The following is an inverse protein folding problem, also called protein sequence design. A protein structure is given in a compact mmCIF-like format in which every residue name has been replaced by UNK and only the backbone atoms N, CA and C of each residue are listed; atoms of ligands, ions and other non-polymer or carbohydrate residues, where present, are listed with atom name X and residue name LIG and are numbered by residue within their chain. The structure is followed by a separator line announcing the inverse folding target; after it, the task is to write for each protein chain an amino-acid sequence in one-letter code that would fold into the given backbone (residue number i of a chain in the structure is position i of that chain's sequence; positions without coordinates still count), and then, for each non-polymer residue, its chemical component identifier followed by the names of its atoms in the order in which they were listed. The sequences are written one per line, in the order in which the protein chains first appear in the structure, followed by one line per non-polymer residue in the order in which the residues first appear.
data_IF_599414343161
#
_entry.id   IF_599414343161
#
_cell.length_a   1.000
_cell.length_b   1.000
_cell.length_c   1.000
_cell.angle_alpha   90.00
_cell.angle_beta   90.00
_cell.angle_gamma   90.00
#
_symmetry.space_group_name_H-M   'P 1'
#
loop_
_entity.id
_entity.type
_entity.pdbx_description
1 polymer ?
#
# COMPACT_ATOMS: atom_id res chain seq x y z
N UNK A 1 -34.67 29.46 28.44
CA UNK A 1 -34.54 28.45 27.83
C UNK A 1 -33.33 27.98 26.96
N UNK A 2 -32.57 27.42 27.46
CA UNK A 2 -30.70 27.53 27.89
C UNK A 2 -30.73 27.06 26.20
N UNK A 3 -30.58 28.16 24.84
CA UNK A 3 -30.17 27.43 24.00
C UNK A 3 -29.14 26.22 23.72
N UNK A 4 -29.47 24.86 22.89
CA UNK A 4 -28.56 23.78 23.39
C UNK A 4 -27.32 23.84 22.70
N UNK A 5 -26.53 24.47 23.50
CA UNK A 5 -24.93 24.36 22.69
C UNK A 5 -24.90 23.19 21.95
N UNK A 6 -24.56 22.54 20.67
CA UNK A 6 -24.31 21.44 19.89
C UNK A 6 -22.74 21.65 20.18
N UNK A 7 -22.13 20.24 20.72
CA UNK A 7 -20.97 20.41 20.79
C UNK A 7 -19.92 20.25 19.83
N UNK A 8 -19.33 21.32 19.69
CA UNK A 8 -18.58 21.49 18.26
C UNK A 8 -17.50 20.17 18.51
N UNK A 9 -18.06 18.78 17.67
CA UNK A 9 -16.24 18.44 18.00
C UNK A 9 -15.22 18.90 17.06
N UNK A 10 -14.38 19.10 17.62
CA UNK A 10 -13.20 20.01 17.44
C UNK A 10 -12.22 19.46 16.93
N UNK A 11 -12.18 18.53 15.93
CA UNK A 11 -11.26 17.63 15.22
C UNK A 11 -9.79 18.31 15.01
N UNK A 12 -9.51 19.65 15.09
CA UNK A 12 -8.32 20.42 15.13
C UNK A 12 -7.31 20.32 15.93
N UNK A 13 -5.91 20.82 15.41
CA UNK A 13 -5.14 21.43 16.44
C UNK A 13 -5.60 22.32 17.40
N UNK A 14 -5.25 22.61 18.83
CA UNK A 14 -6.01 23.25 19.55
C UNK A 14 -4.58 23.91 20.50
N UNK A 15 -4.46 25.58 19.71
CA UNK A 15 -3.68 25.93 20.47
C UNK A 15 -3.48 26.76 21.32
N UNK A 16 -3.52 26.55 23.04
CA UNK A 16 -3.44 27.65 24.53
C UNK A 16 -2.64 28.55 24.36
N UNK A 17 -2.77 29.78 24.00
CA UNK A 17 -1.64 31.03 25.07
C UNK A 17 -2.60 31.67 25.94
N UNK A 18 -1.47 31.89 26.91
CA UNK A 18 -2.39 32.63 28.31
C UNK A 18 -1.11 34.13 27.73
N UNK A 19 -2.60 35.19 27.80
CA UNK A 19 -1.75 36.54 27.75
C UNK A 19 -1.47 37.22 29.17
N UNK A 20 -0.52 37.99 28.90
CA UNK A 20 -0.17 39.38 30.28
C UNK A 20 -1.16 39.48 31.29
N UNK A 21 -2.59 39.21 31.13
CA UNK A 21 -3.32 40.09 31.94
C UNK A 21 -4.07 39.20 32.86
N UNK A 22 -3.42 37.70 32.47
CA UNK A 22 -4.24 36.46 32.99
C UNK A 22 -5.77 35.38 32.02
N UNK A 23 -5.95 35.95 31.07
CA UNK A 23 -6.70 35.26 30.12
C UNK A 23 -5.96 34.65 29.29
N UNK A 24 -7.03 33.41 29.54
CA UNK A 24 -6.50 32.32 28.15
C UNK A 24 -7.14 32.00 27.07
N UNK A 25 -6.47 32.13 26.12
CA UNK A 25 -6.67 32.66 24.63
C UNK A 25 -6.37 31.01 24.26
N UNK A 26 -7.83 29.92 23.70
CA UNK A 26 -7.73 29.15 23.36
C UNK A 26 -8.28 29.28 21.45
N UNK A 27 -6.77 29.71 20.89
CA UNK A 27 -6.92 28.97 18.69
C UNK A 27 -6.84 27.82 19.11
N UNK A 28 -8.68 27.50 18.07
CA UNK A 28 -8.98 26.66 17.18
C UNK A 28 -8.75 26.98 16.00
N UNK A 29 -8.20 25.84 15.15
CA UNK A 29 -8.23 26.11 13.23
C UNK A 29 -9.29 24.69 13.28
N UNK A 30 -10.58 25.10 12.36
CA UNK A 30 -11.37 24.06 12.05
C UNK A 30 -10.36 23.59 10.63
N UNK A 31 -10.41 22.02 10.92
CA UNK A 31 -10.11 21.12 10.20
C UNK A 31 -11.22 20.66 8.88
N UNK A 32 -10.63 20.94 7.54
CA UNK A 32 -11.79 20.90 6.80
C UNK A 32 -12.13 19.17 6.67
N UNK A 33 -13.29 19.26 5.97
CA UNK A 33 -13.45 17.99 5.94
C UNK A 33 -13.87 17.39 4.42
N UNK A 34 -13.79 16.00 4.31
CA UNK A 34 -13.20 15.92 2.68
C UNK A 34 -14.80 15.80 2.21
N UNK A 35 -15.30 16.58 1.11
CA UNK A 35 -16.37 16.03 0.41
C UNK A 35 -16.05 14.79 -0.76
N UNK A 36 -15.11 14.78 -1.50
CA UNK A 36 -14.79 13.57 -2.50
C UNK A 36 -13.55 13.00 -1.92
N UNK A 37 -13.46 11.98 -2.38
CA UNK A 37 -12.37 10.69 -2.71
C UNK A 37 -12.49 10.48 -4.28
N UNK A 38 -11.35 10.79 -5.21
CA UNK A 38 -10.89 10.52 -6.21
C UNK A 38 -10.42 9.42 -7.22
N UNK A 39 -10.13 8.42 -7.27
CA UNK A 39 -9.05 7.78 -8.21
C UNK A 39 -8.89 8.35 -9.07
N UNK A 40 -7.69 8.71 -9.94
CA UNK A 40 -7.35 8.52 -11.18
C UNK A 40 -6.26 7.86 -11.62
N UNK A 41 -6.37 7.51 -13.05
CA UNK A 41 -5.73 6.41 -13.83
C UNK A 41 -5.40 4.91 -13.47
N UNK A 42 -6.44 4.78 -12.45
CA UNK A 42 -7.11 3.24 -11.72
C UNK A 42 -7.76 2.95 -13.47
N UNK A 43 -7.28 1.90 -14.23
CA UNK A 43 -7.80 1.06 -15.62
C UNK A 43 -7.80 -0.27 -15.11
N UNK A 44 -6.42 -0.98 -14.40
CA UNK A 44 -6.58 -2.31 -14.49
C UNK A 44 -7.54 -2.67 -12.86
N UNK A 45 -8.07 -2.03 -12.22
CA UNK A 45 -8.61 -2.32 -10.73
C UNK A 45 -9.68 -1.20 -10.94
N UNK A 46 -10.78 -2.10 -10.49
CA UNK A 46 -11.97 -0.93 -10.59
C UNK A 46 -11.93 0.29 -9.54
N UNK A 47 -12.61 1.29 -9.38
CA UNK A 47 -12.29 2.10 -8.25
C UNK A 47 -12.98 1.60 -7.79
N UNK A 48 -14.47 1.42 -7.48
CA UNK A 48 -15.32 0.62 -6.03
C UNK A 48 -14.09 -0.64 -5.09
N UNK A 49 -13.64 -1.71 -6.16
CA UNK A 49 -12.63 -1.86 -5.29
C UNK A 49 -11.47 -1.44 -4.26
N UNK A 50 -11.37 -0.23 -4.87
CA UNK A 50 -9.97 0.31 -4.18
C UNK A 50 -10.39 1.60 -3.14
N UNK A 51 -11.86 1.84 -3.46
CA UNK A 51 -12.66 2.81 -2.37
C UNK A 51 -12.72 1.79 -1.18
N UNK A 52 -13.09 0.79 -1.49
CA UNK A 52 -13.65 -0.14 -0.15
C UNK A 52 -12.26 -0.35 0.84
N UNK A 53 -11.62 -0.48 0.44
CA UNK A 53 -10.02 -0.50 1.12
C UNK A 53 -9.50 0.62 2.06
N UNK A 54 -9.82 2.06 1.30
CA UNK A 54 -9.36 3.23 2.15
C UNK A 54 -10.35 3.48 3.37
N UNK A 55 -8.96 3.75 4.09
CA UNK A 55 -9.55 4.42 5.28
C UNK A 55 -10.64 6.08 5.16
N UNK A 56 -9.65 6.58 4.33
CA UNK A 56 -10.49 8.06 4.23
C UNK A 56 -11.65 8.43 3.44
N UNK A 57 -12.58 8.81 4.11
CA UNK A 57 -14.06 8.39 3.32
C UNK A 57 -14.87 10.10 3.04
N UNK A 58 -15.55 9.69 2.39
CA UNK A 58 -16.67 11.44 2.12
C UNK A 58 -17.10 11.69 3.37
N UNK A 59 -16.94 12.78 3.79
CA UNK A 59 -17.82 13.48 5.60
C UNK A 59 -16.76 13.09 6.60
N UNK A 60 -15.34 12.56 6.31
CA UNK A 60 -14.27 12.22 7.59
C UNK A 60 -13.67 14.31 7.33
N UNK A 61 -13.16 14.62 8.69
CA UNK A 61 -11.98 15.20 8.72
C UNK A 61 -10.73 14.73 7.62
N UNK A 62 -10.24 15.69 7.51
CA UNK A 62 -8.79 15.43 6.26
C UNK A 62 -8.02 14.99 7.93
N UNK A 63 -6.91 13.76 7.25
CA UNK A 63 -6.29 13.37 8.02
C UNK A 63 -4.94 13.10 7.24
N UNK A 64 -4.12 14.06 7.35
CA UNK A 64 -2.64 13.77 6.27
C UNK A 64 -1.99 12.09 6.33
N UNK A 65 -2.39 11.53 7.84
CA UNK A 65 -1.84 10.30 8.10
C UNK A 65 -2.75 9.30 7.26
N UNK A 66 -4.28 9.23 7.36
CA UNK A 66 -5.21 8.71 6.69
C UNK A 66 -4.60 8.44 5.03
N UNK A 67 -4.74 9.67 4.30
CA UNK A 67 -4.02 10.04 3.17
C UNK A 67 -2.79 8.95 2.41
N UNK A 68 -2.00 9.14 3.46
CA UNK A 68 -0.54 8.17 3.26
C UNK A 68 -0.58 7.25 3.64
N UNK A 69 -1.39 6.64 4.41
CA UNK A 69 -2.01 5.16 5.10
C UNK A 69 -2.92 4.74 3.51
N UNK A 70 -3.45 5.06 2.63
CA UNK A 70 -4.33 4.85 1.54
C UNK A 70 -3.86 5.04 0.42
N UNK A 71 -2.31 5.81 0.63
CA UNK A 71 -1.24 5.38 -0.40
C UNK A 71 -0.91 4.82 -0.62
N UNK A 72 -0.26 3.79 0.48
CA UNK A 72 0.28 3.19 0.42
C UNK A 72 -0.21 1.55 0.34
N UNK A 73 -1.52 1.52 0.69
CA UNK A 73 -2.57 0.49 0.91
C UNK A 73 -2.97 0.40 -0.83
N UNK A 74 -3.26 1.64 -1.52
CA UNK A 74 -3.66 1.39 -2.82
C UNK A 74 -2.03 0.69 -3.64
N UNK A 75 -1.09 1.18 -3.20
CA UNK A 75 0.57 0.70 -4.11
C UNK A 75 0.24 -0.58 -3.71
N UNK A 76 -0.41 -1.17 -1.86
CA UNK A 76 -0.25 -2.63 -1.73
C UNK A 76 -1.26 -3.61 -2.82
N UNK A 77 -2.37 -2.81 -2.93
CA UNK A 77 -3.17 -3.98 -3.54
C UNK A 77 -2.52 -3.63 -5.20
N UNK A 78 -1.59 -2.80 -5.61
CA UNK A 78 -1.35 -3.09 -7.35
C UNK A 78 0.09 -4.06 -7.09
N UNK A 79 0.29 -4.38 -6.09
CA UNK A 79 1.81 -4.78 -5.94
C UNK A 79 1.34 -6.60 -6.14
N UNK A 80 0.32 -6.78 -5.37
CA UNK A 80 -0.30 -8.03 -5.31
C UNK A 80 -0.94 -8.84 -6.31
N UNK A 81 -1.19 -7.24 -7.32
CA UNK A 81 -1.54 -7.92 -8.62
C UNK A 81 -0.98 -7.93 -9.41
N UNK A 82 0.29 -7.87 -9.22
CA UNK A 82 1.36 -7.72 -10.10
C UNK A 82 2.35 -6.94 -10.61
N UNK A 83 2.00 -5.44 -10.24
CA UNK A 83 2.28 -3.81 -10.57
C UNK A 83 3.12 -3.61 -9.78
N UNK A 84 4.55 -4.07 -9.21
CA UNK A 84 5.57 -3.45 -8.63
C UNK A 84 6.11 -1.95 -8.61
N UNK A 85 6.03 -1.55 -9.83
CA UNK A 85 6.27 -0.10 -10.23
C UNK A 85 5.12 0.81 -10.46
N UNK A 86 4.12 0.21 -9.75
CA UNK A 86 2.81 1.31 -9.45
C UNK A 86 3.34 2.17 -8.37
N UNK A 87 3.09 4.12 -8.98
CA UNK A 87 3.10 4.90 -8.60
C UNK A 87 1.89 5.53 -7.68
N UNK A 88 2.16 5.76 -6.49
CA UNK A 88 0.32 6.22 -6.29
C UNK A 88 0.48 8.10 -5.61
N UNK A 89 0.38 8.73 -6.16
CA UNK A 89 0.47 10.37 -5.49
C UNK A 89 -0.76 10.89 -5.10
N UNK A 90 -1.11 11.05 -4.00
CA UNK A 90 -2.34 11.99 -3.22
C UNK A 90 -1.98 13.49 -3.30
N UNK A 91 -3.02 14.20 -4.21
CA UNK A 91 -3.67 15.41 -3.95
C UNK A 91 -4.46 15.81 -3.36
N UNK A 92 -4.56 17.37 -2.53
CA UNK A 92 -5.64 17.31 -2.11
C UNK A 92 -5.88 19.05 -2.68
N UNK A 93 -7.17 18.89 -3.22
CA UNK A 93 -7.72 20.15 -3.62
C UNK A 93 -8.59 20.94 -2.59
N UNK A 94 -8.38 21.98 -2.03
CA UNK A 94 -9.24 23.20 -0.95
C UNK A 94 -10.18 23.69 -1.65
N UNK A 95 -11.57 23.60 -1.52
CA UNK A 95 -13.07 23.94 -1.91
C UNK A 95 -13.18 25.44 -1.07
N UNK A 96 -14.24 25.89 -1.24
CA UNK A 96 -14.74 26.97 -0.73
C UNK A 96 -15.61 26.11 0.53
N UNK A 97 -15.45 26.70 1.67
CA UNK A 97 -16.30 26.50 2.79
C UNK A 97 -15.79 25.37 3.44
N UNK A 98 -14.29 25.53 4.13
CA UNK A 98 -13.18 24.61 4.76
C UNK A 98 -13.74 22.97 4.08
N UNK A 99 -13.71 22.61 3.03
CA UNK A 99 -14.11 21.69 2.06
C UNK A 99 -12.84 21.16 1.41
N UNK A 100 -12.67 19.98 1.83
CA UNK A 100 -11.59 19.06 0.63
C UNK A 100 -11.64 18.12 -0.52
N UNK A 101 -11.27 18.53 -1.40
CA UNK A 101 -11.10 16.77 -2.50
C UNK A 101 -9.90 16.31 -2.27
N UNK A 102 -10.01 14.80 -2.24
CA UNK A 102 -8.77 14.04 -2.36
C UNK A 102 -8.65 13.40 -3.34
N UNK A 103 -7.60 13.38 -4.10
CA UNK A 103 -7.46 12.63 -5.39
C UNK A 103 -6.17 11.93 -5.53
N UNK A 104 -6.45 10.69 -5.78
CA UNK A 104 -5.17 9.78 -5.66
C UNK A 104 -4.86 9.94 -6.97
N UNK A 105 -3.64 10.09 -7.36
CA UNK A 105 -3.72 9.97 -9.19
C UNK A 105 -2.19 8.54 -8.65
N UNK A 106 -2.71 7.41 -9.52
CA UNK A 106 -2.51 6.11 -9.60
C UNK A 106 -1.52 6.22 -11.26
N UNK A 107 -0.26 5.88 -11.56
CA UNK A 107 0.23 5.61 -12.45
C UNK A 107 0.53 3.49 -11.99
N UNK A 108 -0.20 2.69 -12.78
CA UNK A 108 -0.57 1.79 -12.66
C UNK A 108 1.24 0.73 -13.07
N UNK A 109 1.75 1.19 -14.10
CA UNK A 109 2.93 0.88 -14.69
C UNK A 109 2.73 -0.39 -15.24
N UNK A 110 3.74 -1.07 -15.80
CA UNK A 110 3.77 -2.32 -16.49
C UNK A 110 3.29 -3.87 -15.48
N UNK A 111 3.25 -4.77 -15.94
CA UNK A 111 3.10 -5.83 -15.11
C UNK A 111 4.48 -6.66 -14.93
N UNK A 112 5.10 -6.75 -13.96
CA UNK A 112 6.31 -7.39 -13.37
C UNK A 112 5.89 -8.88 -13.70
N UNK A 113 7.04 -9.15 -14.33
CA UNK A 113 6.80 -10.96 -14.71
C UNK A 113 7.86 -11.53 -14.54
N UNK A 114 8.01 -12.54 -14.19
CA UNK A 114 9.53 -12.92 -13.81
C UNK A 114 9.90 -14.02 -15.02
N UNK A 115 11.00 -13.21 -15.82
CA UNK A 115 11.90 -13.29 -17.33
C UNK A 115 12.57 -15.22 -16.95
N UNK A 116 13.47 -14.62 -15.85
CA UNK A 116 14.16 -16.08 -15.64
C UNK A 116 14.49 -15.91 -14.18
N UNK A 117 14.96 -16.78 -13.83
CA UNK A 117 15.67 -17.14 -12.45
C UNK A 117 16.93 -18.26 -12.83
N UNK A 118 18.09 -17.47 -12.14
CA UNK A 118 19.22 -18.09 -11.25
C UNK A 118 19.62 -18.47 -10.14
N UNK A 119 20.39 -19.67 -10.42
CA UNK A 119 20.91 -20.44 -8.92
C UNK A 119 22.03 -20.24 -8.97
N UNK A 120 22.77 -19.32 -8.02
CA UNK A 120 24.27 -19.01 -8.08
C UNK A 120 25.02 -19.59 -7.14
N UNK A 121 25.89 -20.34 -6.98
CA UNK A 121 26.87 -21.21 -5.83
C UNK A 121 26.10 -22.69 -5.73
N UNK A 122 25.46 -23.44 -6.10
CA UNK A 122 24.68 -24.38 -6.43
C UNK A 122 25.79 -25.23 -6.59
N UNK A 123 26.47 -26.35 -6.05
CA UNK A 123 27.30 -27.07 -6.81
C UNK A 123 27.19 -28.39 -6.26
N UNK A 124 26.07 -29.07 -5.71
CA UNK A 124 25.50 -30.24 -5.39
C UNK A 124 24.30 -30.56 -6.21
N UNK A 125 23.02 -29.85 -6.63
CA UNK A 125 21.98 -29.72 -7.15
C UNK A 125 22.30 -29.01 -8.45
N UNK A 126 21.39 -29.01 -9.43
CA UNK A 126 21.09 -28.73 -10.50
C UNK A 126 19.78 -27.25 -10.62
N UNK A 127 20.00 -26.52 -11.19
CA UNK A 127 19.18 -25.61 -11.48
C UNK A 127 17.45 -25.91 -11.41
N UNK A 128 17.69 -27.20 -12.24
CA UNK A 128 15.96 -27.66 -12.72
C UNK A 128 16.19 -28.34 -11.27
N UNK A 129 16.43 -28.74 -10.25
CA UNK A 129 16.42 -29.60 -9.34
C UNK A 129 15.21 -28.04 -8.24
N UNK A 130 16.51 -27.39 -8.40
CA UNK A 130 16.09 -26.75 -7.40
C UNK A 130 14.68 -25.64 -7.84
N UNK A 131 14.35 -25.50 -8.93
CA UNK A 131 13.52 -25.00 -9.72
C UNK A 131 12.29 -25.73 -9.61
N UNK A 132 12.52 -27.05 -9.23
CA UNK A 132 11.34 -28.17 -9.49
C UNK A 132 10.61 -27.90 -7.51
N UNK A 133 11.87 -27.32 -6.44
CA UNK A 133 11.22 -27.34 -5.16
C UNK A 133 10.47 -25.74 -5.00
N UNK A 134 11.12 -24.23 -5.36
CA UNK A 134 10.25 -23.63 -5.48
C UNK A 134 8.69 -23.54 -6.14
N UNK A 135 8.28 -22.72 -5.74
CA UNK A 135 6.92 -21.96 -6.34
C UNK A 135 6.97 -21.13 -7.65
N UNK A 136 7.88 -20.29 -7.50
CA UNK A 136 8.27 -19.19 -8.22
C UNK A 136 8.37 -20.05 -9.83
N UNK A 137 7.49 -20.04 -11.10
CA UNK A 137 7.82 -20.30 -11.91
C UNK A 137 8.21 -19.47 -13.07
N UNK A 138 9.13 -19.51 -14.29
CA UNK A 138 9.46 -18.55 -15.21
C UNK A 138 7.90 -18.49 -15.88
N UNK A 139 7.16 -17.12 -16.56
CA UNK A 139 6.85 -16.56 -17.15
C UNK A 139 6.97 -18.08 -18.11
N UNK A 140 5.72 -18.80 -18.66
CA UNK A 140 5.45 -19.26 -19.91
C UNK A 140 4.91 -18.49 -20.90
N UNK A 141 5.19 -18.51 -22.14
CA UNK A 141 4.73 -18.13 -23.81
C UNK A 141 3.18 -18.43 -23.72
N UNK A 142 3.34 -19.37 -23.14
CA UNK A 142 1.36 -20.03 -23.03
C UNK A 142 0.78 -20.16 -22.04
N UNK A 143 0.99 -19.42 -20.84
CA UNK A 143 0.52 -18.88 -19.75
C UNK A 143 -0.50 -18.13 -19.60
N UNK A 144 -1.40 -18.38 -20.53
CA UNK A 144 -2.66 -17.29 -20.76
C UNK A 144 -3.96 -17.84 -19.78
N UNK A 145 -3.55 -18.83 -18.69
CA UNK A 145 -4.52 -19.51 -18.31
C UNK A 145 -3.86 -19.70 -16.87
N UNK A 146 -2.55 -19.41 -16.57
CA UNK A 146 -2.37 -19.83 -15.27
C UNK A 146 -1.90 -18.50 -14.66
N UNK A 147 -2.58 -18.19 -13.27
CA UNK A 147 -2.41 -16.62 -12.46
C UNK A 147 -1.18 -16.58 -11.53
N UNK A 148 -0.23 -17.18 -12.15
CA UNK A 148 1.39 -17.84 -11.49
C UNK A 148 2.22 -17.44 -11.40
N UNK A 149 2.37 -16.08 -12.37
CA UNK A 149 3.97 -15.58 -13.41
C UNK A 149 4.52 -14.24 -12.29
N UNK A 150 3.49 -13.38 -11.78
CA UNK A 150 3.12 -12.58 -11.60
C UNK A 150 4.39 -12.47 -10.15
N UNK A 151 5.28 -11.62 -10.05
CA UNK A 151 6.15 -11.20 -8.97
C UNK A 151 5.35 -11.17 -8.03
N UNK A 152 5.69 -11.93 -6.94
CA UNK A 152 5.08 -11.45 -5.51
C UNK A 152 6.39 -11.87 -4.72
N UNK A 153 6.87 -10.94 -3.68
CA UNK A 153 7.54 -10.90 -2.39
C UNK A 153 7.40 -11.56 -1.19
N UNK A 154 6.10 -11.99 -1.57
CA UNK A 154 5.34 -13.20 -0.11
C UNK A 154 5.92 -14.54 -0.86
N UNK A 155 5.79 -14.73 -2.11
CA UNK A 155 6.46 -15.69 -2.84
C UNK A 155 7.62 -16.48 -2.74
N UNK A 156 8.41 -14.69 -2.98
CA UNK A 156 9.82 -15.39 -3.47
C UNK A 156 10.38 -15.42 -1.50
N UNK A 157 9.82 -14.79 -0.58
CA UNK A 157 10.08 -15.30 0.53
C UNK A 157 9.88 -16.77 1.08
N UNK A 158 8.71 -16.95 0.48
CA UNK A 158 8.34 -19.01 1.04
C UNK A 158 9.35 -19.30 0.25
N UNK A 159 9.74 -19.24 -1.20
CA UNK A 159 10.85 -20.02 -2.09
C UNK A 159 11.96 -20.42 -1.27
N UNK A 160 12.50 -18.89 -0.31
CA UNK A 160 13.63 -19.09 0.28
C UNK A 160 13.90 -20.15 0.97
N UNK A 161 12.69 -20.07 2.27
CA UNK A 161 11.99 -21.16 2.98
C UNK A 161 12.37 -22.91 2.54
N UNK A 162 11.38 -22.93 1.51
CA UNK A 162 11.73 -24.24 0.91
C UNK A 162 12.88 -24.83 0.35
N UNK A 163 13.63 -23.92 -0.10
CA UNK A 163 14.93 -24.35 -0.35
C UNK A 163 16.01 -24.70 1.03
N UNK A 164 15.74 -23.97 1.58
CA UNK A 164 16.27 -23.78 3.38
C UNK A 164 16.08 -25.36 4.15
N UNK A 165 14.90 -25.67 3.96
CA UNK A 165 13.77 -26.88 4.60
C UNK A 165 14.13 -27.89 3.26
N UNK A 166 14.81 -28.23 2.40
CA UNK A 166 15.50 -28.73 1.43
C UNK A 166 16.66 -29.15 1.71
N UNK A 167 17.53 -27.88 1.63
CA UNK A 167 19.17 -28.35 2.07
C UNK A 167 19.00 -28.50 3.53
N UNK A 168 18.29 -28.46 4.33
CA UNK A 168 18.51 -28.92 5.77
C UNK A 168 18.34 -30.33 5.85
N UNK A 169 17.40 -30.83 4.98
CA UNK A 169 16.66 -32.27 5.32
C UNK A 169 17.92 -33.16 4.60
N UNK A 170 18.37 -32.90 3.53
CA UNK A 170 19.74 -33.69 2.88
C UNK A 170 20.95 -33.27 3.62
N UNK A 171 20.94 -32.87 4.34
CA UNK A 171 22.24 -32.58 5.68
C UNK A 171 22.72 -31.63 5.33
N UNK A 172 22.98 -30.03 4.71
CA UNK A 172 23.19 -28.56 4.73
C UNK A 172 23.17 -27.83 6.22
N UNK A 173 23.32 -28.05 6.93
CA UNK A 173 22.75 -27.67 7.98
C UNK A 173 23.29 -25.57 8.32
N UNK A 174 24.22 -25.58 7.33
CA UNK A 174 24.77 -23.99 7.34
C UNK A 174 24.39 -23.66 6.54
N UNK A 175 23.32 -24.17 5.62
CA UNK A 175 22.40 -23.40 4.09
C UNK A 175 21.90 -21.84 4.67
N UNK A 176 22.63 -21.14 3.93
CA UNK A 176 22.10 -19.72 3.53
C UNK A 176 21.79 -19.24 2.35
N UNK A 177 20.76 -18.85 2.25
CA UNK A 177 20.32 -17.66 0.84
C UNK A 177 20.44 -16.32 1.23
N UNK A 178 21.45 -15.93 0.42
CA UNK A 178 22.27 -14.40 0.43
C UNK A 178 21.35 -13.12 0.10
N UNK A 179 20.33 -13.52 -1.00
CA UNK A 179 19.47 -12.90 -1.74
C UNK A 179 18.19 -12.79 -1.38
#
# INVERSE_FOLDING_TARGET
MITGIRPLELAGPVTIAQEADGNLVVKVTETPFITKVILQGNSKIKSAQLTKELFTVAGDAISPGKIQLDAEKIKEIYKRSGRLSTMVTPKTENLPNSRVKVIFDITEGPKTTIRQIYFNGNNNYSDGELQSIIMTKRTRWFSFFETNDTYDPDRLEYDKELLKEFYQSVGFADFRVIS
#
